data_IF_797270435760
#
_entry.id   IF_797270435760
#
_cell.length_a   1.000
_cell.length_b   1.000
_cell.length_c   1.000
_cell.angle_alpha   90.00
_cell.angle_beta   90.00
_cell.angle_gamma   90.00
#
_symmetry.space_group_name_H-M   'P 1'
#
loop_
_entity.id
_entity.type
_entity.pdbx_description
1 polymer ?
#
# COMPACT_ATOMS: atom_id res chain seq x y z
N UNK A 1 -40.80 8.92 -58.24
CA UNK A 1 -39.73 9.67 -57.67
C UNK A 1 -39.05 8.55 -56.64
N UNK A 2 -37.61 8.52 -57.24
CA UNK A 2 -36.29 7.40 -57.15
C UNK A 2 -35.71 8.48 -55.67
N UNK A 3 -35.67 7.82 -54.71
CA UNK A 3 -35.18 8.18 -53.68
C UNK A 3 -33.71 8.02 -53.37
N UNK A 4 -32.69 8.62 -53.80
CA UNK A 4 -31.26 8.28 -53.71
C UNK A 4 -30.96 8.03 -52.31
N UNK A 5 -31.17 6.64 -51.85
CA UNK A 5 -30.09 6.16 -50.48
C UNK A 5 -28.69 6.70 -50.08
N UNK A 6 -28.40 7.59 -49.58
CA UNK A 6 -26.78 8.15 -49.09
C UNK A 6 -26.23 7.20 -48.49
N UNK A 7 -26.17 5.88 -48.78
CA UNK A 7 -25.79 4.43 -47.65
C UNK A 7 -24.77 5.17 -47.13
N UNK A 8 -23.41 5.67 -47.42
CA UNK A 8 -22.50 5.87 -47.03
C UNK A 8 -22.55 7.00 -45.90
N UNK A 9 -23.53 8.26 -46.07
CA UNK A 9 -23.90 8.99 -44.63
C UNK A 9 -24.35 8.02 -43.39
N UNK A 10 -25.15 7.33 -43.73
CA UNK A 10 -25.93 6.32 -42.53
C UNK A 10 -24.58 5.45 -42.51
N UNK A 11 -23.76 4.68 -42.73
CA UNK A 11 -22.53 4.02 -42.54
C UNK A 11 -21.68 5.35 -41.19
N UNK A 12 -21.78 6.34 -41.33
CA UNK A 12 -20.66 7.31 -40.86
C UNK A 12 -21.36 7.56 -39.73
N UNK A 13 -22.73 7.43 -39.40
CA UNK A 13 -23.38 8.37 -38.27
C UNK A 13 -23.89 6.63 -37.63
N UNK A 14 -23.62 5.86 -38.22
CA UNK A 14 -23.33 4.20 -37.47
C UNK A 14 -22.43 4.07 -36.61
N UNK A 15 -21.35 4.25 -37.56
CA UNK A 15 -19.95 4.21 -36.70
C UNK A 15 -19.26 5.21 -35.38
N UNK A 16 -19.73 6.85 -35.28
CA UNK A 16 -19.63 7.88 -34.67
C UNK A 16 -20.79 7.14 -33.00
N UNK A 17 -22.33 6.78 -33.51
CA UNK A 17 -23.10 6.00 -32.42
C UNK A 17 -22.26 5.31 -31.55
N UNK A 18 -21.68 4.33 -32.21
CA UNK A 18 -21.00 3.11 -31.84
C UNK A 18 -19.41 3.67 -30.89
N UNK A 19 -18.91 4.49 -31.50
CA UNK A 19 -17.31 5.08 -30.24
C UNK A 19 -18.25 5.65 -29.59
N UNK A 20 -19.33 6.13 -28.67
CA UNK A 20 -19.72 6.88 -27.61
C UNK A 20 -19.78 5.73 -26.48
N UNK A 21 -20.27 4.75 -27.20
CA UNK A 21 -20.58 3.33 -26.12
C UNK A 21 -19.74 3.12 -25.31
N UNK A 22 -18.17 3.01 -25.60
CA UNK A 22 -17.14 1.94 -25.45
C UNK A 22 -16.59 3.31 -23.98
N UNK A 23 -16.51 4.31 -23.47
CA UNK A 23 -16.50 5.27 -22.94
C UNK A 23 -16.49 5.15 -21.69
N UNK A 24 -17.56 4.19 -20.99
CA UNK A 24 -18.32 3.67 -20.09
C UNK A 24 -17.06 3.38 -19.04
N UNK A 25 -15.96 3.47 -19.10
CA UNK A 25 -14.63 2.92 -18.05
C UNK A 25 -15.20 3.16 -16.35
N UNK A 26 -15.87 1.78 -16.07
CA UNK A 26 -16.36 1.76 -14.69
C UNK A 26 -15.20 2.90 -13.91
N UNK A 27 -15.24 3.76 -13.99
CA UNK A 27 -14.97 4.05 -12.48
C UNK A 27 -15.29 3.94 -11.06
N UNK A 28 -15.08 2.58 -10.15
CA UNK A 28 -15.33 2.39 -9.22
C UNK A 28 -15.07 3.20 -8.72
N UNK A 29 -15.62 4.58 -8.20
CA UNK A 29 -15.37 5.57 -7.61
C UNK A 29 -15.04 4.35 -5.89
N UNK A 30 -14.28 3.93 -5.51
CA UNK A 30 -14.26 3.30 -4.66
C UNK A 30 -14.33 4.50 -3.06
N UNK A 31 -15.42 4.65 -2.44
CA UNK A 31 -16.05 5.32 -1.80
C UNK A 31 -14.86 5.45 -0.81
N UNK A 32 -14.07 6.74 -0.67
CA UNK A 32 -13.07 6.86 0.30
C UNK A 32 -13.65 7.18 1.16
N UNK A 33 -14.23 5.88 2.26
CA UNK A 33 -14.55 5.81 3.38
C UNK A 33 -13.32 6.91 4.18
N UNK A 34 -13.40 7.83 4.43
CA UNK A 34 -12.76 8.49 5.59
C UNK A 34 -12.10 8.15 6.50
N UNK A 35 -11.70 6.87 6.06
CA UNK A 35 -11.35 6.66 7.64
C UNK A 35 -10.12 7.30 8.43
N UNK A 36 -10.44 7.73 9.68
CA UNK A 36 -9.49 8.44 10.05
C UNK A 36 -8.56 7.73 10.72
N UNK A 37 -7.19 7.74 9.83
CA UNK A 37 -6.04 7.09 9.69
C UNK A 37 -5.47 7.21 11.46
N UNK A 38 -4.99 6.55 12.69
CA UNK A 38 -4.69 6.42 13.83
C UNK A 38 -3.25 6.79 13.01
N UNK A 39 -2.26 7.66 13.55
CA UNK A 39 -0.69 8.12 13.39
C UNK A 39 0.10 7.04 13.80
N UNK A 40 0.81 6.37 13.21
CA UNK A 40 1.86 5.62 13.66
C UNK A 40 3.52 6.39 12.78
N UNK A 41 4.60 5.91 13.45
CA UNK A 41 6.04 6.24 12.85
C UNK A 41 6.71 5.60 13.31
N UNK A 42 7.57 4.46 12.53
CA UNK A 42 8.10 3.61 12.52
C UNK A 42 9.62 3.57 11.32
N UNK A 43 10.52 3.06 12.41
CA UNK A 43 11.81 3.59 11.66
C UNK A 43 12.55 2.88 11.53
N UNK A 44 12.50 2.51 10.10
CA UNK A 44 13.46 0.87 9.59
C UNK A 44 14.92 0.96 9.47
N UNK A 45 15.55 0.19 10.05
CA UNK A 45 17.13 0.46 9.66
C UNK A 45 17.68 -1.18 9.33
N UNK A 46 18.22 -1.12 8.41
CA UNK A 46 19.24 -2.41 7.75
C UNK A 46 20.64 -2.49 8.92
N UNK A 47 20.52 -3.79 9.49
CA UNK A 47 21.56 -4.42 9.79
C UNK A 47 22.59 -5.18 9.44
N UNK A 48 23.22 -5.69 9.99
CA UNK A 48 24.57 -7.10 9.97
C UNK A 48 23.65 -8.04 9.57
N UNK A 49 22.78 -8.12 10.48
CA UNK A 49 22.12 -9.27 11.32
C UNK A 49 20.76 -9.63 10.50
N UNK A 50 19.77 -8.97 9.97
CA UNK A 50 18.30 -8.58 9.27
C UNK A 50 18.19 -6.52 9.36
N UNK A 51 16.74 -6.46 9.44
CA UNK A 51 16.26 -5.58 10.35
C UNK A 51 15.86 -5.47 11.27
N UNK A 52 16.01 -4.10 11.50
CA UNK A 52 15.51 -3.54 12.88
C UNK A 52 14.43 -2.59 12.63
N UNK A 53 13.24 -2.67 13.24
CA UNK A 53 12.02 -1.61 13.39
C UNK A 53 11.89 -0.90 14.86
N UNK A 54 12.00 0.36 14.53
CA UNK A 54 12.11 1.40 15.86
C UNK A 54 10.78 1.78 15.87
N UNK A 55 9.63 1.40 17.19
CA UNK A 55 8.67 2.82 16.86
C UNK A 55 8.80 3.66 17.63
N UNK A 56 8.11 4.81 16.70
CA UNK A 56 8.28 6.33 17.63
C UNK A 56 6.72 6.60 18.15
N UNK A 57 5.63 5.86 17.64
CA UNK A 57 4.42 6.04 17.95
C UNK A 57 3.65 4.98 17.31
N UNK A 58 2.39 5.06 17.97
CA UNK A 58 1.51 4.19 16.87
C UNK A 58 1.26 2.96 17.42
N UNK A 59 2.27 1.95 18.32
CA UNK A 59 3.04 0.72 18.56
C UNK A 59 3.01 0.46 20.31
N UNK A 60 2.42 -0.99 20.62
CA UNK A 60 2.78 -1.17 21.86
C UNK A 60 4.10 -1.64 22.18
N UNK A 61 5.34 -1.77 21.37
CA UNK A 61 6.33 -1.92 21.17
C UNK A 61 7.39 -0.85 20.89
N UNK A 62 8.82 -0.59 21.20
CA UNK A 62 9.63 -0.33 21.24
C UNK A 62 10.70 -0.10 19.75
N UNK A 63 11.17 -1.52 20.63
CA UNK A 63 12.27 -2.12 19.14
C UNK A 63 11.51 -3.31 19.05
N UNK A 64 11.80 -4.14 17.72
CA UNK A 64 11.77 -5.34 17.32
C UNK A 64 13.22 -5.43 16.22
N UNK A 65 13.64 -6.42 16.38
CA UNK A 65 14.75 -7.45 15.57
C UNK A 65 14.25 -8.34 14.79
N UNK A 66 14.25 -8.99 13.91
CA UNK A 66 14.52 -9.66 13.18
C UNK A 66 15.42 -9.99 11.50
N UNK A 67 15.73 -11.42 11.35
CA UNK A 67 16.63 -11.80 10.26
C UNK A 67 15.54 -12.21 9.39
N UNK A 68 15.66 -11.25 7.66
CA UNK A 68 14.43 -11.53 6.75
C UNK A 68 15.25 -12.64 5.89
N UNK A 69 14.36 -13.98 5.65
CA UNK A 69 14.86 -15.03 4.99
C UNK A 69 14.86 -14.25 3.31
N UNK A 70 15.70 -14.14 2.52
CA UNK A 70 15.20 -14.10 1.20
C UNK A 70 13.68 -14.35 0.64
N UNK A 71 12.95 -13.55 0.14
CA UNK A 71 11.82 -13.45 -0.04
C UNK A 71 10.53 -14.01 0.69
N UNK A 72 10.72 -14.02 2.14
CA UNK A 72 9.89 -14.64 2.93
C UNK A 72 9.01 -13.29 3.64
N UNK A 73 7.85 -12.48 3.55
CA UNK A 73 7.51 -11.44 4.27
C UNK A 73 7.21 -11.61 5.74
N UNK A 74 7.24 -10.90 6.43
CA UNK A 74 7.38 -10.83 7.98
C UNK A 74 6.47 -9.82 8.00
N UNK A 75 5.09 -10.42 8.59
CA UNK A 75 4.35 -9.23 9.00
C UNK A 75 3.92 -8.40 10.52
N UNK A 76 4.30 -7.33 10.80
CA UNK A 76 4.04 -6.47 11.81
C UNK A 76 2.98 -5.34 12.04
N UNK A 77 2.37 -5.67 13.45
CA UNK A 77 1.23 -4.77 13.81
C UNK A 77 1.71 -4.16 14.70
N UNK A 78 0.58 -3.42 15.32
CA UNK A 78 0.67 -2.56 16.60
C UNK A 78 0.95 -3.07 17.37
N UNK A 79 1.37 -4.53 17.88
CA UNK A 79 1.34 -5.17 18.63
C UNK A 79 2.91 -5.81 18.63
N UNK A 80 3.19 -6.25 17.33
CA UNK A 80 4.53 -6.51 17.35
C UNK A 80 4.77 -7.63 16.30
N UNK A 81 5.61 -8.67 15.99
CA UNK A 81 5.50 -9.35 14.53
C UNK A 81 4.16 -10.72 15.00
N UNK A 82 3.72 -10.58 14.03
CA UNK A 82 2.04 -11.77 14.06
C UNK A 82 2.50 -12.41 12.66
N UNK A 83 1.23 -13.27 12.05
CA UNK A 83 1.21 -14.26 11.38
C UNK A 83 0.84 -13.31 9.86
N UNK A 84 0.75 -13.61 8.60
CA UNK A 84 0.91 -13.22 7.40
C UNK A 84 -0.82 -12.82 7.80
N UNK A 85 -1.86 -11.78 7.43
CA UNK A 85 -2.77 -11.25 7.14
C UNK A 85 -3.83 -11.88 8.28
N UNK A 86 -3.26 -11.80 9.83
CA UNK A 86 -3.66 -11.28 11.13
C UNK A 86 -4.19 -10.29 11.28
N UNK A 87 -5.09 -10.00 10.79
CA UNK A 87 -5.62 -8.54 11.52
C UNK A 87 -5.90 -8.67 12.94
N UNK A 88 -5.22 -7.96 13.99
CA UNK A 88 -6.11 -8.02 15.05
C UNK A 88 -7.38 -7.88 15.39
N UNK A 89 -8.24 -8.77 16.62
CA UNK A 89 -9.48 -8.76 16.70
C UNK A 89 -9.89 -7.68 17.90
N UNK A 90 -9.04 -7.24 18.59
CA UNK A 90 -8.89 -6.76 19.79
C UNK A 90 -8.02 -4.93 19.40
N UNK A 91 -9.15 -4.36 19.11
CA UNK A 91 -8.28 -2.84 19.17
C UNK A 91 -8.34 -2.15 19.92
N UNK A 92 -7.04 -1.48 20.39
CA UNK A 92 -6.92 -0.67 21.48
C UNK A 92 -7.00 0.77 20.61
N UNK A 93 -7.71 1.47 21.44
CA UNK A 93 -7.41 3.29 21.13
C UNK A 93 -6.81 3.95 21.58
N UNK A 94 -5.80 3.51 22.09
CA UNK A 94 -4.22 4.07 22.10
C UNK A 94 -2.79 3.96 21.01
N UNK A 95 -3.55 2.24 20.09
CA UNK A 95 -2.57 2.29 19.25
C UNK A 95 -3.34 2.55 17.48
N UNK A 96 -2.18 2.16 16.91
CA UNK A 96 -2.54 2.72 15.34
C UNK A 96 -3.54 1.85 14.26
N UNK A 97 -3.63 0.69 14.80
CA UNK A 97 -4.31 -0.39 14.75
C UNK A 97 -3.72 -0.46 13.16
N UNK A 98 -2.44 -0.83 12.50
CA UNK A 98 -1.90 -1.26 11.34
C UNK A 98 -1.31 -2.14 11.27
N UNK A 99 -1.23 -2.79 9.98
CA UNK A 99 -0.73 -3.97 9.83
C UNK A 99 -0.18 -3.90 8.24
N UNK A 100 1.06 -4.62 7.83
CA UNK A 100 1.96 -4.46 6.59
C UNK A 100 3.01 -5.64 7.11
N UNK A 101 3.68 -6.13 5.71
CA UNK A 101 4.88 -6.74 5.59
C UNK A 101 5.55 -6.22 5.17
N UNK A 102 6.97 -6.31 5.74
CA UNK A 102 8.05 -6.73 4.97
C UNK A 102 9.14 -7.28 4.71
N UNK A 103 9.46 -7.44 3.39
CA UNK A 103 10.15 -8.56 2.96
C UNK A 103 11.60 -7.73 2.05
N UNK A 104 12.57 -8.46 2.32
CA UNK A 104 14.08 -8.34 1.38
C UNK A 104 14.33 -9.12 0.36
N UNK A 105 13.99 -7.95 -0.74
CA UNK A 105 15.05 -8.58 -2.21
C UNK A 105 16.37 -7.90 -2.16
N UNK A 106 17.20 -8.92 -3.48
CA UNK A 106 18.43 -8.98 -3.49
C UNK A 106 18.90 -7.42 -3.24
N UNK A 107 18.41 -6.03 -3.59
CA UNK A 107 18.76 -4.67 -3.32
C UNK A 107 18.07 -3.54 -2.59
N UNK A 108 16.33 -4.29 -2.42
CA UNK A 108 14.92 -3.81 -2.19
C UNK A 108 14.36 -4.19 -0.79
N UNK A 109 14.30 -3.26 0.08
CA UNK A 109 12.89 -3.42 1.48
C UNK A 109 11.63 -3.24 0.43
N UNK A 110 10.90 -3.98 0.75
CA UNK A 110 9.22 -4.15 0.27
C UNK A 110 8.48 -3.98 1.10
N UNK A 111 7.65 -3.17 0.99
CA UNK A 111 6.27 -3.05 1.94
C UNK A 111 5.34 -3.03 1.72
N UNK A 112 4.47 -4.11 2.42
CA UNK A 112 2.97 -3.70 1.65
C UNK A 112 2.40 -4.09 2.71
N UNK A 113 1.16 -2.81 2.24
CA UNK A 113 0.11 -2.38 3.62
C UNK A 113 -1.32 -2.65 3.51
N UNK A 114 -1.38 -3.77 4.43
CA UNK A 114 -2.95 -4.81 4.55
C UNK A 114 -4.01 -3.57 5.44
N UNK A 115 -3.40 -3.09 6.51
CA UNK A 115 -4.25 -2.46 7.65
C UNK A 115 -3.60 -0.65 7.80
N UNK A 116 -4.63 0.31 7.98
CA UNK A 116 -4.22 1.36 8.88
C UNK A 116 -3.16 2.42 7.76
N UNK A 117 -3.15 1.85 6.51
CA UNK A 117 -2.26 2.54 5.48
C UNK A 117 -3.10 3.22 4.36
N UNK A 118 -2.29 4.26 3.90
CA UNK A 118 -2.97 5.07 2.55
C UNK A 118 -2.23 3.77 1.12
N UNK A 119 -1.16 3.68 1.46
CA UNK A 119 -0.62 2.62 0.66
C UNK A 119 -0.39 1.01 0.70
N UNK A 120 -0.54 0.74 -0.50
CA UNK A 120 -0.31 -0.59 -0.90
C UNK A 120 0.89 -0.95 -0.74
N UNK A 121 1.49 -0.66 -1.60
CA UNK A 121 3.44 -0.77 -1.72
C UNK A 121 3.99 0.35 -1.35
N UNK A 122 5.42 0.00 -0.65
CA UNK A 122 6.60 1.15 -0.60
C UNK A 122 7.68 -0.02 -0.62
N UNK A 123 8.52 0.38 -2.05
CA UNK A 123 9.76 -0.03 -2.40
C UNK A 123 10.98 0.91 -2.16
N UNK A 124 12.06 0.69 -1.32
CA UNK A 124 12.71 1.31 -1.40
C UNK A 124 14.93 0.68 -1.19
N UNK A 125 15.63 1.02 -1.11
CA UNK A 125 16.96 0.54 -0.98
C UNK A 125 17.44 1.37 0.05
N UNK A 126 18.40 0.60 1.35
CA UNK A 126 18.95 0.51 2.38
C UNK A 126 20.71 0.18 1.95
N UNK A 127 21.38 1.10 2.35
CA UNK A 127 22.70 0.78 2.57
C UNK A 127 22.97 0.04 3.88
N UNK A 128 24.03 -0.74 3.89
CA UNK A 128 23.97 -1.12 5.57
C UNK A 128 24.36 -0.06 6.14
N UNK A 129 23.61 -0.47 7.80
CA UNK A 129 23.15 0.46 8.93
C UNK A 129 22.09 1.47 8.36
N UNK A 130 21.81 1.63 7.43
CA UNK A 130 20.96 2.64 6.35
C UNK A 130 19.39 2.71 6.97
N UNK A 131 18.79 4.20 7.37
CA UNK A 131 17.67 4.18 7.92
C UNK A 131 16.59 5.08 7.07
N UNK A 132 15.51 4.61 6.95
CA UNK A 132 14.46 4.92 6.03
C UNK A 132 12.85 4.91 7.50
N UNK A 133 12.32 6.50 7.81
CA UNK A 133 11.13 6.43 8.15
C UNK A 133 10.01 6.23 7.54
N UNK A 134 9.17 5.74 7.95
CA UNK A 134 7.43 5.29 7.37
C UNK A 134 6.28 5.84 8.32
N UNK A 135 5.62 5.52 7.53
CA UNK A 135 4.10 6.36 8.41
C UNK A 135 3.01 6.32 7.51
N UNK A 136 1.61 5.89 8.35
CA UNK A 136 0.40 5.91 7.44
C UNK A 136 0.06 6.62 5.58
N UNK A 137 0.97 7.51 5.33
CA UNK A 137 1.24 7.88 4.14
C UNK A 137 1.87 7.61 3.31
N UNK A 138 3.31 6.91 4.01
CA UNK A 138 4.21 6.73 3.44
C UNK A 138 5.76 6.55 3.70
N UNK A 139 6.60 7.04 2.64
CA UNK A 139 7.73 7.33 3.16
C UNK A 139 8.03 8.84 4.19
N UNK A 140 8.40 8.83 5.50
CA UNK A 140 8.37 9.73 6.31
C UNK A 140 9.84 10.45 6.28
N UNK A 141 10.46 11.53 6.94
CA UNK A 141 11.50 12.40 7.60
C UNK A 141 11.96 11.20 8.91
N UNK A 142 12.94 11.09 9.00
CA UNK A 142 13.90 10.66 10.12
C UNK A 142 14.00 12.32 10.79
N UNK A 143 13.23 12.63 11.98
CA UNK A 143 13.20 13.80 12.45
C UNK A 143 14.38 13.55 13.39
#
# INVERSE_FOLDING_TARGET
>A
MKTKWNFKKLITDLLIAVFVLTASSELIAQEKKTTDLKNFKIVIEKTDSGIKLKSIEGSAWIDLSFSLNNCRPQAVDEYGMTALNKVSPGKDTNLADFLFTIAETEDRIVLTGIEGTEWTDLSFSLVENGKQAIDQYGMAKLD
#
